data_IF_133653597078
#
_entry.id   IF_133653597078
#
_cell.length_a   1.000
_cell.length_b   1.000
_cell.length_c   1.000
_cell.angle_alpha   90.00
_cell.angle_beta   90.00
_cell.angle_gamma   90.00
#
_symmetry.space_group_name_H-M   'P 1'
#
loop_
_entity.id
_entity.type
_entity.pdbx_description
1 polymer ?
#
# COMPACT_ATOMS: atom_id res chain seq x y z
N UNK A 1 9.50 -52.50 40.41
CA UNK A 1 10.84 -51.98 40.49
C UNK A 1 11.13 -52.22 38.54
N UNK A 2 12.18 -50.96 38.20
CA UNK A 2 12.59 -51.24 36.65
C UNK A 2 14.43 -50.54 37.56
N UNK A 3 15.25 -51.38 37.53
CA UNK A 3 16.79 -51.07 37.83
C UNK A 3 17.42 -50.60 36.62
N UNK A 4 18.12 -49.96 37.11
CA UNK A 4 19.19 -49.25 36.45
C UNK A 4 20.28 -49.64 35.10
N UNK A 5 20.69 -49.06 34.18
CA UNK A 5 21.87 -49.46 33.89
C UNK A 5 22.54 -47.86 33.77
N UNK A 6 24.29 -47.90 33.89
CA UNK A 6 24.81 -47.09 33.91
C UNK A 6 25.73 -46.71 32.03
N UNK A 7 26.07 -45.69 32.51
CA UNK A 7 27.70 -45.26 31.80
C UNK A 7 28.36 -45.52 31.96
N UNK A 8 29.23 -45.21 30.14
CA UNK A 8 30.54 -45.47 29.64
C UNK A 8 30.76 -44.33 29.14
N UNK A 9 31.76 -43.75 29.28
CA UNK A 9 33.05 -42.90 28.24
C UNK A 9 34.38 -43.51 29.33
N UNK A 10 34.86 -43.38 27.97
CA UNK A 10 36.05 -42.63 27.72
C UNK A 10 36.68 -42.24 26.50
N UNK A 11 37.05 -41.20 26.07
CA UNK A 11 38.63 -40.67 25.60
C UNK A 11 38.89 -39.24 24.92
N UNK A 12 39.24 -38.63 26.16
CA UNK A 12 39.88 -37.25 25.64
C UNK A 12 40.87 -37.25 24.28
N UNK A 13 40.75 -36.15 23.72
CA UNK A 13 41.71 -35.58 22.78
C UNK A 13 41.72 -33.69 22.64
N UNK A 14 42.49 -33.02 23.37
CA UNK A 14 42.48 -31.96 23.31
C UNK A 14 44.02 -31.81 22.37
N UNK A 15 43.76 -31.14 21.59
CA UNK A 15 45.16 -30.05 21.03
C UNK A 15 44.86 -28.88 21.05
N UNK A 16 45.79 -28.32 21.81
CA UNK A 16 46.07 -26.58 22.28
C UNK A 16 46.57 -25.87 21.02
N UNK A 17 46.49 -24.73 20.38
CA UNK A 17 46.66 -23.46 20.26
C UNK A 17 47.90 -23.70 19.71
N UNK A 18 47.65 -21.78 18.36
CA UNK A 18 48.90 -21.42 18.27
C UNK A 18 49.35 -21.09 16.77
N UNK A 19 47.97 -20.54 16.34
CA UNK A 19 48.59 -20.01 14.90
C UNK A 19 47.93 -18.81 14.48
N UNK A 20 48.29 -17.37 14.82
CA UNK A 20 48.16 -16.11 14.42
C UNK A 20 48.89 -16.12 13.35
N UNK A 21 48.36 -15.94 11.84
CA UNK A 21 48.82 -15.24 10.56
C UNK A 21 48.07 -14.66 10.29
N UNK A 22 47.81 -13.61 10.17
CA UNK A 22 47.05 -12.14 9.83
C UNK A 22 46.73 -12.13 8.40
N UNK A 23 45.70 -12.82 7.95
CA UNK A 23 45.35 -12.19 6.10
C UNK A 23 43.98 -11.48 6.35
N UNK A 24 43.82 -10.58 6.86
CA UNK A 24 42.41 -9.29 6.42
C UNK A 24 41.10 -9.89 5.83
N UNK A 25 40.40 -10.68 6.37
CA UNK A 25 39.06 -10.41 5.49
C UNK A 25 38.79 -9.14 5.73
N UNK A 26 38.42 -7.89 4.27
CA UNK A 26 38.01 -6.80 4.43
C UNK A 26 36.20 -6.80 4.65
N UNK A 27 36.23 -7.07 6.28
CA UNK A 27 34.71 -6.92 6.38
C UNK A 27 34.13 -5.23 5.91
N UNK A 28 32.77 -5.42 5.06
CA UNK A 28 32.39 -4.25 4.93
C UNK A 28 32.46 -3.12 4.61
N UNK A 29 33.15 -2.63 3.73
CA UNK A 29 33.08 -1.40 3.09
C UNK A 29 31.84 -1.52 2.65
N UNK A 30 30.43 -1.52 3.18
CA UNK A 30 29.22 -1.29 2.68
C UNK A 30 28.55 -0.05 3.89
N UNK A 31 28.57 1.03 3.41
CA UNK A 31 28.17 2.52 3.83
C UNK A 31 27.99 2.56 5.34
N UNK A 32 29.42 3.25 5.91
CA UNK A 32 29.18 3.31 7.43
C UNK A 32 28.01 4.48 7.62
N UNK A 33 26.64 4.56 7.97
CA UNK A 33 26.11 5.15 7.98
C UNK A 33 25.62 5.71 9.47
N UNK A 34 26.17 6.50 10.06
CA UNK A 34 26.09 6.60 11.51
C UNK A 34 24.56 6.59 11.87
N UNK A 35 24.81 5.64 12.99
CA UNK A 35 23.54 5.37 13.54
C UNK A 35 22.36 6.39 14.03
N UNK A 36 23.16 7.94 14.19
CA UNK A 36 22.39 8.76 14.81
C UNK A 36 22.08 9.73 13.63
N UNK A 37 21.88 9.41 12.18
CA UNK A 37 21.11 9.99 11.59
C UNK A 37 19.49 9.72 11.12
N UNK A 38 19.14 10.66 11.50
CA UNK A 38 17.57 10.21 11.31
C UNK A 38 16.97 9.22 9.84
N UNK A 39 16.42 8.28 9.83
CA UNK A 39 16.26 7.17 8.64
C UNK A 39 15.65 8.30 7.61
N UNK A 40 14.41 8.84 8.63
CA UNK A 40 13.09 10.16 7.83
C UNK A 40 13.98 11.48 8.32
N UNK A 41 13.79 12.54 7.05
CA UNK A 41 13.87 13.94 7.55
C UNK A 41 12.91 14.02 8.43
N UNK A 42 13.08 14.73 9.72
CA UNK A 42 12.30 15.50 10.66
C UNK A 42 11.22 16.39 10.24
N UNK A 43 11.14 17.03 8.96
CA UNK A 43 10.19 17.33 8.10
C UNK A 43 8.53 16.40 7.77
N UNK A 44 8.93 15.53 7.97
CA UNK A 44 7.83 14.62 7.29
C UNK A 44 7.37 14.73 8.52
N UNK A 45 7.61 14.60 9.59
CA UNK A 45 6.84 14.31 10.70
C UNK A 45 6.02 15.88 10.95
N UNK A 46 6.06 16.61 10.89
CA UNK A 46 5.96 17.89 11.33
C UNK A 46 4.76 18.28 9.85
N UNK A 47 4.36 17.56 8.62
CA UNK A 47 3.16 17.76 8.35
C UNK A 47 1.99 17.55 8.11
N UNK A 48 1.09 18.02 7.66
CA UNK A 48 -0.49 17.87 8.22
C UNK A 48 -0.78 16.51 7.24
N UNK A 49 -1.29 15.58 7.95
CA UNK A 49 -1.59 14.44 6.88
C UNK A 49 -3.00 14.97 5.83
N UNK A 50 -2.43 14.20 5.34
CA UNK A 50 -2.67 14.00 3.64
C UNK A 50 -4.38 13.40 3.52
N UNK A 51 -5.44 13.93 3.53
CA UNK A 51 -6.45 13.80 3.34
C UNK A 51 -7.43 13.36 2.13
N UNK A 52 -8.13 13.11 1.41
CA UNK A 52 -9.28 12.87 -0.06
C UNK A 52 -8.64 13.98 -0.54
N UNK A 53 -8.93 14.92 0.12
CA UNK A 53 -9.02 16.20 -0.60
C UNK A 53 -7.87 17.11 -1.26
N UNK A 54 -6.64 16.50 -0.73
CA UNK A 54 -5.39 16.56 -1.25
C UNK A 54 -4.69 15.89 -2.43
N UNK A 55 -5.75 15.05 -2.87
CA UNK A 55 -5.02 14.00 -4.38
C UNK A 55 -5.40 14.70 -5.62
N UNK A 56 -5.85 16.29 -5.57
CA UNK A 56 -5.86 16.70 -6.56
C UNK A 56 -6.75 15.90 -7.90
N UNK A 57 -7.97 15.79 -7.20
CA UNK A 57 -8.98 15.00 -8.36
C UNK A 57 -9.82 16.15 -8.86
N UNK A 58 -10.30 15.75 -10.11
CA UNK A 58 -11.97 15.74 -10.73
C UNK A 58 -12.86 15.74 -9.67
N UNK A 59 -13.36 17.14 -8.99
CA UNK A 59 -14.79 16.88 -8.35
C UNK A 59 -15.99 15.98 -8.82
N UNK A 60 -15.98 16.26 -10.17
CA UNK A 60 -16.72 15.32 -10.80
C UNK A 60 -16.79 13.74 -10.63
N UNK A 61 -15.58 13.44 -10.17
CA UNK A 61 -15.47 11.69 -10.03
C UNK A 61 -16.08 11.32 -8.66
N UNK A 62 -16.18 12.24 -8.10
CA UNK A 62 -17.08 12.13 -6.68
C UNK A 62 -16.32 11.71 -5.62
N UNK A 63 -14.35 11.69 -5.91
CA UNK A 63 -13.66 10.34 -4.93
C UNK A 63 -13.77 11.21 -3.32
N UNK A 64 -14.36 12.12 -3.08
CA UNK A 64 -13.88 12.64 -1.47
C UNK A 64 -15.38 12.18 -0.79
N UNK A 65 -16.58 12.45 -2.07
CA UNK A 65 -17.90 12.12 -1.62
C UNK A 65 -18.05 10.80 -0.68
N UNK A 66 -19.02 11.05 0.40
CA UNK A 66 -19.06 9.98 1.52
C UNK A 66 -20.49 9.76 0.49
N UNK A 67 -20.12 8.13 0.29
CA UNK A 67 -21.42 7.74 -0.69
C UNK A 67 -22.12 6.60 -0.24
N UNK A 68 -23.46 6.21 0.23
CA UNK A 68 -24.18 5.37 0.90
C UNK A 68 -23.64 3.70 0.60
N UNK A 69 -23.63 2.77 0.98
CA UNK A 69 -23.04 1.42 0.48
C UNK A 69 -24.26 0.68 -0.36
N UNK A 70 -25.50 1.14 -0.29
CA UNK A 70 -26.49 0.92 -1.14
C UNK A 70 -26.74 2.17 -2.17
N UNK A 71 -27.61 1.54 -3.31
CA UNK A 71 -28.29 2.18 -4.55
C UNK A 71 -29.41 3.02 -4.03
N UNK A 72 -29.98 2.27 -3.24
CA UNK A 72 -31.41 2.29 -3.02
C UNK A 72 -31.99 3.97 -2.16
N UNK A 73 -31.09 4.22 -1.16
CA UNK A 73 -30.65 5.62 -0.69
C UNK A 73 -30.69 6.89 -1.34
N UNK A 74 -29.78 6.45 -2.52
CA UNK A 74 -29.21 7.42 -3.54
C UNK A 74 -30.29 8.20 -4.50
N UNK A 75 -31.44 7.29 -4.99
CA UNK A 75 -32.50 7.95 -5.90
C UNK A 75 -33.92 8.33 -4.97
N UNK A 76 -33.93 8.20 -3.79
CA UNK A 76 -34.73 8.49 -3.61
C UNK A 76 -36.65 7.60 -3.73
N UNK A 77 -37.00 7.18 -2.64
CA UNK A 77 -38.64 6.83 -2.31
C UNK A 77 -39.22 6.51 -3.89
N UNK A 78 -39.69 7.83 -4.73
CA UNK A 78 -40.62 7.46 -5.23
C UNK A 78 -39.68 6.92 -6.86
N UNK A 79 -38.57 7.11 -6.82
CA UNK A 79 -37.83 6.45 -8.05
C UNK A 79 -37.73 4.77 -7.84
N UNK A 80 -37.94 4.41 -6.75
CA UNK A 80 -37.72 3.05 -6.18
C UNK A 80 -38.96 2.43 -6.57
N UNK A 81 -40.08 2.82 -5.79
CA UNK A 81 -41.95 2.33 -6.47
C UNK A 81 -42.15 2.32 -7.94
N UNK A 82 -40.98 3.04 -8.47
CA UNK A 82 -41.36 2.54 -9.97
C UNK A 82 -40.64 1.89 -10.63
N UNK A 83 -40.16 0.83 -9.95
CA UNK A 83 -39.29 -0.03 -10.21
C UNK A 83 -39.50 -1.57 -9.75
N UNK A 84 -39.56 -2.47 -10.82
CA UNK A 84 -39.39 -4.03 -10.14
C UNK A 84 -38.26 -4.43 -9.58
N UNK A 85 -38.79 -5.21 -8.56
CA UNK A 85 -37.47 -5.95 -7.80
C UNK A 85 -36.18 -6.44 -8.70
N UNK A 86 -36.39 -6.89 -9.62
CA UNK A 86 -34.90 -7.29 -10.60
C UNK A 86 -34.48 -6.39 -11.20
N UNK A 87 -35.12 -5.01 -11.45
CA UNK A 87 -34.36 -3.80 -11.70
C UNK A 87 -33.85 -2.97 -10.86
N UNK A 88 -34.39 -3.05 -9.33
CA UNK A 88 -33.50 -2.63 -8.30
C UNK A 88 -32.49 -3.52 -8.14
N UNK A 89 -32.85 -4.27 -8.00
CA UNK A 89 -30.97 -5.27 -7.60
C UNK A 89 -30.24 -5.10 -8.92
N UNK A 90 -30.31 -5.23 -9.90
CA UNK A 90 -30.12 -4.17 -11.20
C UNK A 90 -29.00 -3.37 -10.73
N UNK A 91 -30.04 -2.15 -10.58
CA UNK A 91 -29.26 -0.93 -10.31
C UNK A 91 -28.32 -1.27 -8.80
N UNK A 92 -28.62 -2.10 -8.15
CA UNK A 92 -27.59 -2.61 -6.62
C UNK A 92 -26.23 -3.07 -7.24
N UNK A 93 -26.43 -3.76 -8.02
CA UNK A 93 -25.23 -4.42 -8.42
C UNK A 93 -24.31 -3.46 -9.57
N UNK A 94 -25.24 -2.31 -10.02
CA UNK A 94 -24.10 -1.32 -11.02
C UNK A 94 -23.70 -0.55 -9.97
N UNK A 95 -24.36 0.28 -9.22
CA UNK A 95 -23.80 0.88 -7.86
C UNK A 95 -22.79 0.69 -7.43
N UNK A 96 -22.75 -0.76 -6.83
CA UNK A 96 -21.37 -1.70 -5.88
C UNK A 96 -20.52 -1.46 -6.50
N UNK A 97 -20.48 -1.83 -8.46
CA UNK A 97 -19.22 -1.92 -9.46
C UNK A 97 -19.06 -0.08 -9.69
N UNK A 98 -19.60 0.63 -9.73
CA UNK A 98 -19.08 1.54 -9.70
C UNK A 98 -18.51 2.51 -8.10
N UNK A 99 -19.09 1.83 -7.13
CA UNK A 99 -18.29 2.29 -5.74
C UNK A 99 -17.18 1.90 -5.71
N UNK A 100 -17.00 -0.35 -6.16
CA UNK A 100 -15.60 -0.42 -5.87
C UNK A 100 -14.58 0.38 -7.18
N UNK A 101 -15.29 0.42 -8.42
CA UNK A 101 -13.66 1.74 -9.06
C UNK A 101 -13.69 2.92 -8.97
N UNK A 102 -14.32 3.42 -8.02
CA UNK A 102 -14.11 4.73 -7.12
C UNK A 102 -13.36 4.59 -5.78
N UNK A 103 -13.07 3.42 -5.48
CA UNK A 103 -12.47 3.15 -4.17
C UNK A 103 -11.30 2.85 -4.79
N UNK A 104 -10.88 1.60 -6.21
CA UNK A 104 -9.61 1.68 -6.41
C UNK A 104 -9.23 2.72 -7.05
N UNK A 105 -9.96 3.88 -7.81
CA UNK A 105 -9.26 5.19 -8.12
C UNK A 105 -8.40 5.88 -7.07
N UNK A 106 -9.73 5.82 -5.57
CA UNK A 106 -8.74 6.64 -4.81
C UNK A 106 -7.60 6.04 -4.57
N UNK A 107 -7.56 4.54 -4.09
CA UNK A 107 -6.37 4.14 -3.89
C UNK A 107 -4.89 3.96 -4.79
N UNK A 108 -5.22 4.28 -5.79
CA UNK A 108 -4.23 4.55 -6.94
C UNK A 108 -3.69 5.94 -6.46
N UNK A 109 -4.69 6.66 -6.30
CA UNK A 109 -4.43 8.09 -6.22
C UNK A 109 -3.66 7.98 -5.06
N UNK A 110 -3.89 7.76 -3.79
CA UNK A 110 -3.42 7.33 -2.39
C UNK A 110 -1.57 7.04 -2.81
N UNK A 111 -1.68 5.54 -3.81
CA UNK A 111 -0.20 5.04 -3.89
C UNK A 111 0.76 6.19 -5.03
N UNK A 112 -0.08 7.08 -5.70
CA UNK A 112 0.74 8.35 -6.12
C UNK A 112 1.57 9.39 -4.95
N UNK A 113 0.04 9.73 -4.44
CA UNK A 113 0.49 11.31 -3.58
C UNK A 113 1.59 10.42 -2.49
N UNK A 114 0.83 9.70 -1.38
CA UNK A 114 1.44 9.73 -0.43
C UNK A 114 2.77 8.66 -0.59
N UNK A 115 2.59 7.62 -1.35
CA UNK A 115 4.06 6.45 -1.85
C UNK A 115 4.93 7.50 -2.72
N UNK A 116 4.57 7.37 -4.49
CA UNK A 116 5.82 7.67 -4.93
C UNK A 116 6.12 9.17 -5.27
N UNK A 117 5.42 10.40 -4.31
CA UNK A 117 5.58 11.95 -4.38
C UNK A 117 6.50 11.72 -2.91
N UNK A 118 6.10 11.08 -1.62
CA UNK A 118 6.60 10.92 -0.52
C UNK A 118 8.04 10.42 -0.43
N UNK A 119 7.83 9.42 -1.46
CA UNK A 119 9.49 8.35 -1.52
C UNK A 119 10.43 9.38 -2.03
N UNK A 120 9.78 10.25 -3.24
CA UNK A 120 10.57 10.89 -3.58
C UNK A 120 11.27 12.27 -2.81
N UNK A 121 10.16 12.71 -2.45
CA UNK A 121 10.89 13.98 -1.60
C UNK A 121 11.44 13.55 -0.46
N UNK A 122 11.46 12.57 0.21
CA UNK A 122 11.97 12.38 1.79
C UNK A 122 13.30 11.25 1.40
N UNK A 123 13.68 10.03 0.39
CA UNK A 123 14.03 8.96 0.54
C UNK A 123 15.26 8.83 -0.69
N UNK A 124 14.87 10.08 -1.52
CA UNK A 124 15.77 10.00 -2.89
C UNK A 124 16.40 8.95 -3.45
N UNK A 125 15.11 8.02 -3.54
CA UNK A 125 15.18 6.92 -3.77
C UNK A 125 15.66 6.75 -5.80
N UNK A 126 15.46 7.84 -6.47
CA UNK A 126 15.63 7.66 -7.75
C UNK A 126 15.61 6.93 -8.60
N UNK A 127 15.55 6.29 -9.57
CA UNK A 127 14.39 5.74 -10.77
C UNK A 127 14.41 4.40 -10.14
N UNK A 128 14.42 3.99 -8.88
CA UNK A 128 13.99 2.33 -7.98
C UNK A 128 12.59 2.96 -7.73
N UNK A 129 11.91 4.10 -7.55
CA UNK A 129 10.44 4.52 -7.22
C UNK A 129 9.61 3.42 -8.31
N UNK A 130 9.84 4.25 -9.44
CA UNK A 130 9.20 3.83 -10.45
C UNK A 130 9.48 2.33 -10.87
N UNK A 131 10.21 1.35 -10.34
CA UNK A 131 10.19 -0.16 -10.77
C UNK A 131 9.08 -0.96 -9.27
N UNK A 132 8.99 -0.03 -8.37
CA UNK A 132 8.06 0.16 -6.90
C UNK A 132 6.68 -0.45 -7.31
N UNK A 133 6.45 1.23 -8.23
CA UNK A 133 5.17 1.36 -8.69
C UNK A 133 4.96 1.42 -10.33
N UNK A 134 5.17 0.16 -11.13
CA UNK A 134 5.66 0.24 -12.15
C UNK A 134 3.82 0.65 -13.09
N UNK A 135 4.27 1.07 -14.22
CA UNK A 135 3.06 2.23 -15.04
C UNK A 135 1.51 2.67 -13.99
N UNK A 136 2.20 2.96 -12.49
CA UNK A 136 0.85 3.41 -11.87
C UNK A 136 0.42 4.69 -12.47
N UNK A 137 0.73 5.56 -13.32
CA UNK A 137 0.20 6.68 -13.55
C UNK A 137 -0.43 6.79 -14.85
N UNK A 138 -0.20 5.50 -15.63
CA UNK A 138 -1.26 5.51 -17.22
C UNK A 138 -2.27 4.37 -16.42
N UNK A 139 -1.86 3.35 -15.21
CA UNK A 139 -3.29 3.04 -14.36
C UNK A 139 -4.42 3.75 -14.08
N UNK A 140 -3.67 4.56 -13.47
CA UNK A 140 -4.32 5.64 -12.91
C UNK A 140 -5.43 6.48 -13.79
N UNK A 141 -5.03 6.77 -15.06
CA UNK A 141 -5.76 7.54 -15.67
C UNK A 141 -6.53 7.02 -16.67
N UNK A 142 -6.10 5.36 -16.86
CA UNK A 142 -7.43 4.46 -17.74
C UNK A 142 -8.47 4.71 -16.66
N UNK A 143 -8.34 4.21 -15.02
CA UNK A 143 -9.47 3.76 -14.05
C UNK A 143 -10.00 5.34 -13.88
N UNK A 144 -9.16 6.27 -14.04
CA UNK A 144 -9.99 7.51 -13.69
C UNK A 144 -11.17 7.71 -15.12
N UNK A 145 -10.39 8.05 -16.25
CA UNK A 145 -11.41 8.04 -17.28
C UNK A 145 -12.48 7.00 -17.74
N UNK A 146 -12.87 5.48 -16.77
CA UNK A 146 -13.20 4.85 -16.65
C UNK A 146 -14.26 5.63 -15.68
N UNK A 147 -13.69 5.35 -15.08
CA UNK A 147 -14.46 6.18 -13.59
C UNK A 147 -15.93 7.48 -13.90
N UNK A 148 -14.94 8.39 -14.77
CA UNK A 148 -15.63 9.67 -15.35
C UNK A 148 -17.18 8.83 -15.86
N UNK A 149 -16.48 7.90 -17.19
CA UNK A 149 -17.61 7.56 -17.93
C UNK A 149 -18.75 6.86 -17.46
N UNK A 150 -18.80 5.50 -16.23
CA UNK A 150 -19.68 5.14 -15.73
C UNK A 150 -20.69 6.62 -14.69
N UNK A 151 -20.17 7.67 -13.91
CA UNK A 151 -20.48 8.39 -13.85
C UNK A 151 -21.34 9.54 -13.98
N UNK A 152 -21.01 9.64 -15.57
CA UNK A 152 -21.66 10.18 -16.68
C UNK A 152 -22.83 9.46 -17.07
N UNK A 153 -22.80 8.00 -16.88
CA UNK A 153 -24.21 7.50 -17.44
C UNK A 153 -25.21 6.92 -15.96
N UNK A 154 -24.45 7.01 -15.14
CA UNK A 154 -25.47 6.88 -13.66
C UNK A 154 -26.23 8.05 -13.24
N UNK A 155 -26.27 9.09 -13.91
CA UNK A 155 -27.10 10.07 -13.95
C UNK A 155 -28.42 9.74 -14.77
#
# INVERSE_FOLDING_TARGET
QPTQNQCSSPSSQIISEDKEDGHHHPHHDAFNYPDDVPLVPLEFLDESPITANDLDTDPFLGLQDEEPDSWTPTVGKEVTKKLKDKEIKRQEHIYEFILTEKHHCLTLRVMQKVFVDGLQKYFQLGPNVGRMFPRLSDLTEIHLRFLQRLRARQR
#
